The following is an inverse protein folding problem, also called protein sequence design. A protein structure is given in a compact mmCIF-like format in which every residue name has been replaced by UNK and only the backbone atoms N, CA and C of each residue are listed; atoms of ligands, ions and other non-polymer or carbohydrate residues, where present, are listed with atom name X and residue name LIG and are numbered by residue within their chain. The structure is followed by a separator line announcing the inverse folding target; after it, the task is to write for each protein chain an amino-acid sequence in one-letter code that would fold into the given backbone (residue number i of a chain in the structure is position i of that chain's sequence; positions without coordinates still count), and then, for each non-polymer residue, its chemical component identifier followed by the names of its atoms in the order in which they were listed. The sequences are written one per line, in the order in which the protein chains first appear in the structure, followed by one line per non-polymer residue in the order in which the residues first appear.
data_IF_607104609164
#
_entry.id   IF_607104609164
#
_cell.length_a   1.000
_cell.length_b   1.000
_cell.length_c   1.000
_cell.angle_alpha   90.00
_cell.angle_beta   90.00
_cell.angle_gamma   90.00
#
_symmetry.space_group_name_H-M   'P 1'
#
loop_
_entity.id
_entity.type
_entity.pdbx_description
1 polymer ?
#
# COMPACT_ATOMS: atom_id res chain seq x y z
N UNK A 1 20.29 -14.20 22.91
CA UNK A 1 19.40 -12.80 22.47
C UNK A 1 20.19 -11.79 23.04
N UNK A 2 20.93 -11.38 22.30
CA UNK A 2 21.31 -9.88 22.84
C UNK A 2 21.40 -8.93 21.58
N UNK A 3 21.18 -9.21 20.59
CA UNK A 3 22.11 -8.68 19.42
C UNK A 3 20.88 -7.50 18.49
N UNK A 4 19.66 -8.19 18.96
CA UNK A 4 18.15 -7.22 18.51
C UNK A 4 18.13 -5.70 18.74
N UNK A 5 19.28 -5.21 19.25
CA UNK A 5 18.58 -4.16 19.76
C UNK A 5 19.72 -3.08 19.67
N UNK A 6 21.76 -3.44 19.23
CA UNK A 6 22.82 -2.46 18.81
C UNK A 6 22.26 -2.46 17.37
N UNK A 7 21.39 -2.51 16.40
CA UNK A 7 20.97 -1.53 15.10
C UNK A 7 20.06 -0.42 15.87
N UNK A 8 18.96 -0.86 16.56
CA UNK A 8 18.12 0.10 16.71
C UNK A 8 18.85 1.28 18.09
N UNK A 9 19.68 0.94 18.40
CA UNK A 9 20.07 1.86 19.44
C UNK A 9 21.25 2.97 18.43
N UNK A 10 21.77 2.46 17.29
CA UNK A 10 22.71 2.76 16.60
C UNK A 10 21.95 4.41 15.70
N UNK A 11 20.56 3.81 15.22
CA UNK A 11 19.63 4.70 14.37
C UNK A 11 19.29 6.08 15.11
N UNK A 12 18.71 5.26 16.73
CA UNK A 12 18.17 6.17 17.60
C UNK A 12 19.50 7.61 18.06
N UNK A 13 20.83 6.52 18.18
CA UNK A 13 21.58 7.89 18.38
C UNK A 13 22.10 8.80 16.77
N UNK A 14 21.73 8.11 15.91
CA UNK A 14 21.77 9.01 14.44
C UNK A 14 21.12 10.00 14.20
N UNK A 15 22.04 11.02 14.17
CA UNK A 15 21.85 12.63 14.32
C UNK A 15 21.47 12.82 12.89
N UNK A 16 22.15 11.83 11.90
CA UNK A 16 22.45 12.59 10.79
C UNK A 16 21.37 11.85 9.86
N UNK A 17 20.60 12.88 9.16
CA UNK A 17 19.29 12.83 8.30
C UNK A 17 19.62 12.18 6.74
N UNK A 18 20.89 12.25 6.30
CA UNK A 18 21.53 11.44 5.40
C UNK A 18 21.45 10.07 5.44
N UNK A 19 22.00 9.55 6.20
CA UNK A 19 22.29 8.76 6.86
C UNK A 19 20.98 7.49 6.98
N UNK A 20 20.04 7.94 7.70
CA UNK A 20 18.60 7.69 7.99
C UNK A 20 17.76 7.67 6.74
N UNK A 21 18.11 8.98 5.76
CA UNK A 21 17.22 8.40 4.55
C UNK A 21 17.61 7.10 3.74
N UNK A 22 19.09 7.28 3.88
CA UNK A 22 19.60 6.03 2.92
C UNK A 22 19.74 4.62 3.17
N UNK A 23 19.27 4.72 4.87
CA UNK A 23 18.63 3.08 5.31
C UNK A 23 17.31 3.00 4.60
N UNK A 24 16.28 4.08 5.12
CA UNK A 24 14.81 3.70 4.32
C UNK A 24 14.84 3.37 2.67
N UNK A 25 16.00 3.89 1.64
CA UNK A 25 15.67 3.91 0.80
C UNK A 25 16.54 1.90 0.21
N UNK A 26 17.38 1.62 1.55
CA UNK A 26 17.88 0.04 0.87
C UNK A 26 16.45 -0.81 1.22
N UNK A 27 15.85 -0.34 2.30
CA UNK A 27 14.28 -1.14 2.77
C UNK A 27 13.20 -1.13 1.49
N UNK A 28 13.10 0.40 0.68
CA UNK A 28 12.41 0.47 -0.46
C UNK A 28 12.84 -0.21 -1.51
N UNK A 29 14.22 -0.85 -1.85
CA UNK A 29 14.89 -1.44 -2.91
C UNK A 29 14.51 -2.88 -2.72
N UNK A 30 14.77 -3.32 -1.79
CA UNK A 30 14.35 -4.61 -0.99
C UNK A 30 13.24 -5.19 -1.26
N UNK A 31 12.47 -4.09 -1.34
CA UNK A 31 10.79 -4.98 -1.38
C UNK A 31 10.59 -5.10 -2.81
N UNK A 32 10.87 -3.91 -3.92
CA UNK A 32 10.66 -3.90 -5.40
C UNK A 32 11.15 -5.46 -5.68
N UNK A 33 12.65 -6.14 -5.28
CA UNK A 33 13.52 -7.22 -5.26
C UNK A 33 12.26 -8.44 -4.99
N UNK A 34 11.81 -8.59 -4.09
CA UNK A 34 10.99 -9.35 -3.29
C UNK A 34 9.84 -9.37 -3.26
N UNK A 35 9.16 -10.22 -4.15
CA UNK A 35 7.78 -10.12 -4.33
C UNK A 35 6.95 -10.63 -3.14
N UNK A 36 7.47 -11.11 -1.92
CA UNK A 36 7.05 -11.69 -1.10
C UNK A 36 7.55 -10.79 0.61
N UNK A 37 7.20 -9.63 0.38
CA UNK A 37 7.70 -8.63 1.85
C UNK A 37 6.35 -7.77 2.56
N UNK A 38 5.56 -8.75 2.68
CA UNK A 38 4.17 -8.57 4.02
C UNK A 38 4.69 -7.76 4.63
N UNK A 39 5.80 -8.36 5.82
CA UNK A 39 5.94 -7.75 6.99
C UNK A 39 6.97 -6.62 6.71
N UNK A 40 7.32 -6.04 5.50
CA UNK A 40 8.64 -5.28 5.28
C UNK A 40 7.36 -3.93 4.59
N UNK A 41 6.96 -4.35 3.67
CA UNK A 41 5.56 -3.22 3.83
C UNK A 41 4.96 -2.50 4.71
N UNK A 42 4.18 -3.48 5.71
CA UNK A 42 3.65 -3.22 6.46
C UNK A 42 4.35 -1.73 7.57
N UNK A 43 5.71 -2.09 7.69
CA UNK A 43 6.58 -1.29 8.22
C UNK A 43 6.82 -0.20 7.63
N UNK A 44 6.97 -0.39 5.88
CA UNK A 44 7.12 0.83 5.44
C UNK A 44 5.39 2.06 5.13
N UNK A 45 4.88 1.00 5.72
CA UNK A 45 3.25 1.60 5.26
C UNK A 45 3.22 2.63 6.38
N UNK A 46 3.34 1.78 7.67
CA UNK A 46 3.65 2.72 9.38
C UNK A 46 4.56 3.91 9.51
N UNK A 47 5.85 3.49 8.60
CA UNK A 47 6.79 4.87 8.66
C UNK A 47 6.23 6.13 8.09
N UNK A 48 5.66 5.44 6.79
CA UNK A 48 4.56 6.69 6.02
C UNK A 48 3.60 7.66 6.36
N UNK A 49 2.78 6.78 7.49
CA UNK A 49 1.66 7.52 7.95
C UNK A 49 2.39 8.56 9.11
N UNK A 50 3.51 8.60 9.09
CA UNK A 50 4.51 9.14 10.41
C UNK A 50 4.28 11.01 9.46
N UNK A 51 4.81 10.71 7.99
CA UNK A 51 4.70 11.63 7.06
C UNK A 51 4.31 12.09 6.64
N UNK A 52 2.92 11.47 6.46
CA UNK A 52 1.97 11.78 5.29
C UNK A 52 0.74 11.56 5.69
N UNK A 53 -0.26 11.77 5.37
CA UNK A 53 -1.77 11.75 5.64
C UNK A 53 -1.61 10.41 5.14
N UNK A 54 -2.96 9.75 6.28
CA UNK A 54 -3.29 8.00 6.04
C UNK A 54 -3.85 7.68 4.76
N UNK A 55 -3.20 7.82 3.66
CA UNK A 55 -3.64 7.62 1.91
C UNK A 55 -2.57 7.22 1.59
N UNK A 56 -2.61 6.05 0.32
CA UNK A 56 -1.84 5.19 -0.60
C UNK A 56 -1.61 6.61 -1.48
N UNK A 57 -0.01 7.12 -1.59
CA UNK A 57 0.98 7.57 -2.91
C UNK A 57 0.61 6.34 -3.83
N UNK A 58 0.86 6.52 -5.44
CA UNK A 58 1.17 5.80 -6.16
C UNK A 58 2.44 4.87 -6.12
N UNK A 59 3.37 5.36 -5.53
CA UNK A 59 4.56 5.00 -5.00
C UNK A 59 4.51 3.57 -4.00
N UNK A 60 3.52 3.80 -3.13
CA UNK A 60 3.12 2.91 -2.06
C UNK A 60 1.98 1.85 -2.93
N UNK A 61 1.21 2.40 -3.27
CA UNK A 61 0.33 1.29 -4.23
C UNK A 61 1.19 0.92 -4.45
N UNK A 62 1.51 0.89 -5.59
CA UNK A 62 2.38 0.10 -6.68
C UNK A 62 3.42 -1.10 -5.62
N UNK A 63 3.44 -1.15 -4.49
CA UNK A 63 4.84 -1.23 -3.52
C UNK A 63 3.44 -2.52 -3.24
N UNK A 64 2.26 -2.26 -2.83
CA UNK A 64 0.93 -3.35 -2.23
C UNK A 64 0.74 -4.32 -3.44
N UNK A 65 1.08 -3.80 -4.89
CA UNK A 65 0.68 -5.09 -5.85
C UNK A 65 2.27 -6.24 -6.09
N UNK A 66 3.34 -4.98 -5.78
CA UNK A 66 4.49 -6.59 -5.64
C UNK A 66 4.57 -6.93 -4.39
N UNK A 67 4.11 -6.79 -3.20
CA UNK A 67 4.27 -7.32 -2.24
C UNK A 67 3.26 -8.23 -2.40
N UNK A 68 2.07 -8.46 -2.44
CA UNK A 68 0.69 -8.92 -2.73
C UNK A 68 0.65 -9.98 -3.25
N UNK A 69 2.08 -10.03 -4.48
CA UNK A 69 1.80 -10.57 -5.65
C UNK A 69 0.74 -10.26 -7.04
N UNK A 70 0.24 -9.34 -6.73
CA UNK A 70 -0.81 -9.09 -8.31
C UNK A 70 -0.25 -8.66 -9.43
N UNK A 71 -0.91 -9.19 -10.19
CA UNK A 71 -0.56 -9.15 -11.65
C UNK A 71 -0.58 -7.67 -12.22
N UNK A 72 0.13 -7.10 -12.42
CA UNK A 72 -0.09 -5.83 -13.21
C UNK A 72 -1.20 -5.48 -13.84
N UNK A 73 -2.10 -6.19 -14.66
CA UNK A 73 -2.91 -5.81 -15.61
C UNK A 73 -4.33 -5.21 -14.45
N UNK A 74 -4.06 -6.20 -13.45
CA UNK A 74 -5.24 -5.54 -12.45
C UNK A 74 -4.58 -3.82 -12.10
N UNK A 75 -3.55 -3.52 -11.65
CA UNK A 75 -3.22 -2.30 -11.38
C UNK A 75 -3.81 -1.19 -12.80
N UNK A 76 -3.90 -1.28 -13.73
CA UNK A 76 -4.21 -0.83 -15.12
C UNK A 76 -5.66 -0.76 -15.36
N UNK A 77 -6.22 -2.07 -15.01
CA UNK A 77 -7.83 -2.02 -15.01
C UNK A 77 -8.35 -1.24 -13.69
N UNK A 78 -7.83 -1.26 -12.57
CA UNK A 78 -8.26 -0.15 -11.07
C UNK A 78 -7.89 1.06 -11.85
N UNK A 79 -6.99 1.70 -12.30
CA UNK A 79 -6.89 2.92 -12.67
C UNK A 79 -7.75 3.04 -13.73
N UNK A 80 -8.32 2.35 -14.54
CA UNK A 80 -9.02 2.84 -15.72
C UNK A 80 -10.81 2.92 -15.07
N UNK A 81 -10.84 1.94 -14.43
CA UNK A 81 -12.56 1.98 -13.32
C UNK A 81 -12.26 2.92 -12.41
N UNK A 82 -11.68 3.53 -11.76
CA UNK A 82 -11.58 4.63 -10.96
C UNK A 82 -12.25 6.07 -12.13
N UNK A 83 -11.56 5.98 -13.00
CA UNK A 83 -12.36 7.01 -13.79
C UNK A 83 -13.27 6.51 -14.42
N UNK A 84 -13.61 5.86 -15.30
CA UNK A 84 -14.62 5.70 -15.91
C UNK A 84 -16.36 5.16 -14.96
N UNK A 85 -16.01 4.90 -13.81
CA UNK A 85 -16.82 4.54 -12.84
C UNK A 85 -17.07 6.02 -12.10
N UNK A 86 -16.73 7.29 -12.39
CA UNK A 86 -16.58 8.60 -11.69
C UNK A 86 -16.05 8.03 -10.11
N UNK A 87 -15.21 7.03 -9.61
CA UNK A 87 -15.20 6.72 -8.18
C UNK A 87 -14.94 7.78 -7.40
N UNK A 88 -13.85 8.81 -7.71
CA UNK A 88 -13.83 9.80 -7.07
C UNK A 88 -14.76 10.78 -6.41
N UNK A 89 -15.68 11.05 -7.31
CA UNK A 89 -17.09 11.88 -7.38
C UNK A 89 -18.11 11.02 -6.41
N UNK A 90 -17.98 9.67 -6.67
CA UNK A 90 -19.50 8.94 -5.31
C UNK A 90 -18.36 8.89 -3.83
N UNK A 91 -17.10 8.42 -3.69
CA UNK A 91 -16.57 8.78 -2.93
C UNK A 91 -15.13 9.64 -2.87
N UNK A 92 -15.24 10.55 -2.22
CA UNK A 92 -14.88 11.96 -2.59
C UNK A 92 -13.36 11.73 -1.35
N UNK A 93 -13.32 11.19 -0.40
CA UNK A 93 -12.68 10.59 0.63
C UNK A 93 -11.40 9.46 -0.39
N UNK A 94 -11.93 9.22 -1.08
CA UNK A 94 -10.90 7.46 -1.59
C UNK A 94 -10.24 8.07 -2.69
N UNK A 95 -8.83 8.63 -2.91
CA UNK A 95 -7.88 8.86 -3.43
C UNK A 95 -7.57 7.77 -4.43
N UNK A 96 -7.33 8.38 -5.68
CA UNK A 96 -6.81 7.18 -7.08
C UNK A 96 -6.07 6.19 -6.76
N UNK A 97 -5.24 6.14 -6.05
CA UNK A 97 -3.87 5.25 -5.15
C UNK A 97 -4.46 4.35 -3.96
N UNK A 98 -5.78 4.84 -3.16
CA UNK A 98 -5.89 4.00 -2.58
C UNK A 98 -7.27 3.28 -3.06
N UNK A 99 -7.96 3.76 -4.75
CA UNK A 99 -8.54 2.69 -5.17
C UNK A 99 -7.95 1.76 -5.69
N UNK A 100 -6.80 1.83 -6.06
CA UNK A 100 -5.65 1.04 -6.76
C UNK A 100 -5.33 -0.44 -5.40
N UNK A 101 -5.31 0.05 -4.20
CA UNK A 101 -5.14 -1.13 -3.26
C UNK A 101 -6.45 -1.50 -3.16
N UNK A 102 -7.32 -0.99 -2.82
CA UNK A 102 -8.43 -1.34 -2.59
C UNK A 102 -9.12 -2.32 -3.68
N UNK A 103 -9.12 -2.03 -5.04
CA UNK A 103 -9.46 -2.96 -5.93
C UNK A 103 -8.60 -4.03 -6.59
N UNK A 104 -6.91 -3.78 -6.45
CA UNK A 104 -6.03 -5.33 -5.87
C UNK A 104 -6.40 -5.85 -5.22
N UNK A 105 -6.71 -5.43 -3.50
CA UNK A 105 -6.89 -6.49 -2.51
C UNK A 105 -8.37 -7.19 -2.84
N UNK A 106 -9.68 -6.86 -3.62
CA UNK A 106 -10.46 -7.59 -3.73
C UNK A 106 -10.17 -8.44 -4.72
N UNK A 107 -9.43 -8.39 -5.77
CA UNK A 107 -9.26 -8.97 -7.16
C UNK A 107 -8.35 -10.34 -6.57
N UNK A 108 -7.72 -10.58 -5.25
CA UNK A 108 -6.97 -11.73 -5.11
C UNK A 108 -8.75 -12.86 -4.57
N UNK A 109 -9.66 -11.94 -4.46
CA UNK A 109 -10.73 -13.04 -4.17
C UNK A 109 -12.23 -13.11 -5.12
N UNK A 110 -11.91 -12.63 -6.24
CA UNK A 110 -12.94 -12.19 -7.02
C UNK A 110 -12.07 -12.24 -8.40
N UNK A 111 -13.11 -13.15 -9.69
CA UNK A 111 -12.06 -12.90 -10.80
C UNK A 111 -12.87 -12.63 -12.07
N UNK A 112 -14.24 -11.83 -11.81
CA UNK A 112 -14.65 -11.08 -12.30
C UNK A 112 -14.51 -9.48 -12.42
N UNK A 113 -14.49 -8.43 -13.40
CA UNK A 113 -14.43 -7.16 -13.12
C UNK A 113 -15.32 -6.58 -12.38
N UNK A 114 -17.22 -6.97 -13.20
CA UNK A 114 -18.54 -6.81 -12.28
C UNK A 114 -17.84 -7.36 -10.56
N UNK A 115 -17.43 -8.62 -9.81
CA UNK A 115 -17.19 -8.96 -8.74
C UNK A 115 -16.30 -8.07 -8.14
N UNK A 116 -14.72 -8.19 -8.70
CA UNK A 116 -14.36 -7.02 -7.56
C UNK A 116 -14.82 -5.64 -7.67
N UNK A 117 -15.66 -4.88 -8.83
CA UNK A 117 -16.21 -3.59 -8.49
C UNK A 117 -17.02 -3.39 -7.37
N UNK A 118 -18.14 -4.71 -7.35
CA UNK A 118 -18.80 -4.62 -6.48
C UNK A 118 -18.87 -5.08 -5.20
N UNK A 119 -17.19 -6.29 -4.69
CA UNK A 119 -16.80 -6.06 -3.92
C UNK A 119 -16.09 -4.92 -2.76
N UNK A 120 -15.46 -3.88 -3.91
CA UNK A 120 -14.76 -2.40 -3.63
C UNK A 120 -15.80 -1.16 -2.98
N UNK A 121 -17.11 -1.39 -3.98
CA UNK A 121 -18.61 -0.67 -3.87
C UNK A 121 -18.94 -1.18 -2.49
N UNK A 122 -19.44 -2.48 -2.06
CA UNK A 122 -20.10 -2.86 -0.37
C UNK A 122 -18.70 -2.61 0.55
N UNK A 123 -17.23 -2.41 0.35
CA UNK A 123 -16.63 -2.27 1.25
C UNK A 123 -16.55 -1.06 1.77
N UNK A 124 -16.72 0.61 0.85
CA UNK A 124 -16.91 1.68 1.26
C UNK A 124 -18.19 1.77 1.70
N UNK A 125 -19.72 1.81 1.02
CA UNK A 125 -20.57 1.76 1.22
C UNK A 125 -20.90 1.10 3.00
N UNK A 126 -19.71 0.16 3.62
CA UNK A 126 -20.15 -0.29 4.98
C UNK A 126 -18.81 0.73 6.07
N UNK A 127 -18.34 1.51 4.87
CA UNK A 127 -17.58 2.71 5.43
C UNK A 127 -16.27 2.10 6.15
N UNK A 128 -15.75 0.63 5.86
CA UNK A 128 -14.77 0.64 5.77
C UNK A 128 -13.61 0.92 5.42
N UNK A 129 -12.22 1.58 6.27
CA UNK A 129 -11.02 2.07 5.73
C UNK A 129 -9.96 1.56 4.73
N UNK A 130 -10.20 1.93 3.87
CA UNK A 130 -8.94 1.73 2.50
C UNK A 130 -7.45 1.24 3.55
N UNK A 131 -7.09 2.48 4.22
CA UNK A 131 -5.42 2.56 4.81
C UNK A 131 -4.92 1.27 6.14
N UNK A 132 -6.91 1.39 6.97
CA UNK A 132 -6.73 0.53 7.93
C UNK A 132 -7.25 -0.98 8.18
N UNK A 133 -8.18 -1.03 7.26
CA UNK A 133 -9.00 -2.16 6.64
C UNK A 133 -7.72 -2.98 5.89
N UNK A 134 -7.09 -2.83 5.25
CA UNK A 134 -6.51 -3.48 4.25
C UNK A 134 -5.14 -3.82 4.44
N UNK A 135 -5.16 -5.12 4.18
CA UNK A 135 -3.73 -5.93 5.16
C UNK A 135 -3.52 -6.24 3.80
N UNK A 136 -1.79 -7.09 3.45
CA UNK A 136 -1.50 -7.63 2.51
C UNK A 136 -1.83 -9.23 3.10
#
# INVERSE_FOLDING_TARGET
MKEENEFFKMVDACDDVETLRNIISIFFDELKISAKGGDLFHTLKSAYSELADQHYNIELAHLYFCAAGINSNVEDEASSTYLSCAIGDKFPDITSSDWLVLYGRMSLNNTSKESILNACKMFLDNKFDVWTDINI
#
